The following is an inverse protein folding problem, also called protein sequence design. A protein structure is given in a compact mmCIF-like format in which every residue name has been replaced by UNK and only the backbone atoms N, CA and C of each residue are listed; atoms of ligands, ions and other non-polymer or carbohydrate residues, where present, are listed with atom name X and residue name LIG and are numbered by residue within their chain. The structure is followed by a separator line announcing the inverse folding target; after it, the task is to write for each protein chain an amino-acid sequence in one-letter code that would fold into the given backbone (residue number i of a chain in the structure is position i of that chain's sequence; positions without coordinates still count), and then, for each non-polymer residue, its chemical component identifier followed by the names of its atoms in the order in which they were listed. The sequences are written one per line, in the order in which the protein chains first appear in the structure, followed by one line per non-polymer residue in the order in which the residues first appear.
data_IF_388485270018
#
_entry.id   IF_388485270018
#
_cell.length_a   1.000
_cell.length_b   1.000
_cell.length_c   1.000
_cell.angle_alpha   90.00
_cell.angle_beta   90.00
_cell.angle_gamma   90.00
#
_symmetry.space_group_name_H-M   'P 1'
#
loop_
_entity.id
_entity.type
_entity.pdbx_description
1 polymer ?
#
# COMPACT_ATOMS: atom_id res chain seq x y z
N UNK A 1 10.69 9.41 26.26
CA UNK A 1 10.87 8.35 25.36
C UNK A 1 9.57 8.39 24.41
N UNK A 2 10.23 7.91 22.96
CA UNK A 2 9.45 8.19 22.31
C UNK A 2 8.11 7.18 21.60
N UNK A 3 7.05 7.64 21.45
CA UNK A 3 5.97 6.27 21.08
C UNK A 3 6.80 5.78 20.04
N UNK A 4 5.92 4.36 20.12
CA UNK A 4 6.80 3.52 18.87
C UNK A 4 5.96 3.94 17.73
N UNK A 5 6.16 3.92 16.55
CA UNK A 5 5.17 3.88 15.58
C UNK A 5 4.07 3.31 15.49
N UNK A 6 3.89 2.26 15.99
CA UNK A 6 2.47 1.69 15.71
C UNK A 6 1.48 2.62 17.33
N UNK A 7 2.29 2.81 18.17
CA UNK A 7 1.72 3.67 19.25
C UNK A 7 1.21 4.75 18.22
N UNK A 8 2.10 5.45 17.73
CA UNK A 8 1.73 6.73 17.01
C UNK A 8 0.61 6.79 16.09
N UNK A 9 0.60 5.68 15.41
CA UNK A 9 0.01 5.09 14.04
C UNK A 9 -2.01 5.32 15.18
N UNK A 10 -1.94 4.53 16.24
CA UNK A 10 -2.81 3.82 16.83
C UNK A 10 -3.35 5.53 17.52
N UNK A 11 -2.95 6.10 17.60
CA UNK A 11 -2.98 7.25 18.67
C UNK A 11 -3.74 8.28 17.47
N UNK A 12 -3.32 8.70 16.28
CA UNK A 12 -3.61 9.30 15.11
C UNK A 12 -4.96 8.86 14.40
N UNK A 13 -5.14 7.59 14.30
CA UNK A 13 -6.08 7.36 13.86
C UNK A 13 -7.22 8.05 14.01
N UNK A 14 -7.85 8.96 13.02
CA UNK A 14 -9.00 10.10 13.19
C UNK A 14 -10.56 9.48 13.58
N UNK A 15 -10.50 8.24 13.29
CA UNK A 15 -12.27 7.50 13.81
C UNK A 15 -11.35 6.06 14.30
N UNK A 16 -11.91 6.15 15.42
CA UNK A 16 -11.53 4.49 15.87
C UNK A 16 -12.47 3.37 14.94
N UNK A 17 -11.92 2.46 14.46
CA UNK A 17 -12.56 1.59 13.17
C UNK A 17 -12.40 2.27 11.94
N UNK A 18 -12.04 3.41 11.22
CA UNK A 18 -12.17 4.00 10.19
C UNK A 18 -10.52 2.71 9.34
N UNK A 19 -11.30 2.26 7.78
CA UNK A 19 -9.89 1.42 7.58
C UNK A 19 -8.70 1.94 7.54
N UNK A 20 -7.48 1.31 7.38
CA UNK A 20 -6.47 1.57 6.76
C UNK A 20 -5.80 0.64 5.91
N UNK A 21 -5.35 1.19 4.87
CA UNK A 21 -4.38 0.61 3.75
C UNK A 21 -3.18 0.61 3.84
N UNK A 22 -2.03 0.16 3.40
CA UNK A 22 -1.05 -0.01 2.88
C UNK A 22 -0.53 0.51 1.56
N UNK A 23 -0.27 1.15 1.38
CA UNK A 23 0.24 1.41 -0.77
C UNK A 23 1.66 0.86 -0.82
N UNK A 24 2.38 -0.38 -1.26
CA UNK A 24 3.48 -1.09 -0.90
C UNK A 24 4.29 -1.02 -2.07
N UNK A 25 5.65 -0.66 -2.07
CA UNK A 25 6.80 -0.72 -3.11
C UNK A 25 7.13 -1.69 -3.25
N UNK A 26 6.42 -2.80 -3.48
CA UNK A 26 6.36 -4.11 -3.88
C UNK A 26 8.09 -4.45 -4.52
N UNK A 27 8.59 -3.82 -5.83
CA UNK A 27 9.78 -3.70 -6.28
C UNK A 27 10.80 -3.26 -5.23
N UNK A 28 10.83 -2.56 -3.83
CA UNK A 28 11.24 -2.17 -3.02
C UNK A 28 11.77 -3.32 -1.68
N UNK A 29 10.50 -4.26 -1.64
CA UNK A 29 9.95 -4.89 -0.85
C UNK A 29 9.39 -6.10 -0.93
N UNK A 30 9.45 -6.86 -1.78
CA UNK A 30 8.87 -7.98 -2.34
C UNK A 30 8.40 -8.99 -2.10
N UNK A 31 8.45 -8.86 -0.25
CA UNK A 31 8.01 -10.38 0.32
C UNK A 31 6.47 -9.49 0.80
N UNK A 32 6.07 -8.62 0.78
CA UNK A 32 4.88 -7.73 0.98
C UNK A 32 3.54 -8.74 0.80
N UNK A 33 3.39 -8.51 -0.31
CA UNK A 33 2.00 -9.69 -0.68
C UNK A 33 2.05 -10.88 0.26
N UNK A 34 3.12 -11.69 0.09
CA UNK A 34 3.53 -12.70 0.74
C UNK A 34 2.87 -12.85 2.18
N UNK A 35 3.48 -11.82 3.45
CA UNK A 35 3.32 -11.42 4.28
C UNK A 35 1.62 -11.28 4.90
N UNK A 36 1.07 -10.40 3.55
CA UNK A 36 -0.35 -10.19 3.21
C UNK A 36 -1.28 -11.70 3.48
N UNK A 37 -0.67 -12.40 2.67
CA UNK A 37 -1.53 -13.54 2.28
C UNK A 37 -1.23 -14.50 3.24
N UNK A 38 -0.10 -14.52 4.21
CA UNK A 38 -0.02 -15.17 5.35
C UNK A 38 -0.75 -14.82 6.70
N UNK A 39 -0.94 -13.42 6.87
CA UNK A 39 -2.05 -12.91 7.23
C UNK A 39 -3.28 -12.47 7.27
N UNK A 40 -3.60 -13.28 6.25
CA UNK A 40 -5.12 -13.58 6.07
C UNK A 40 -5.85 -11.98 5.60
N UNK A 41 -5.14 -10.85 4.97
CA UNK A 41 -5.55 -10.11 5.04
C UNK A 41 -5.88 -9.61 2.91
N UNK A 42 -6.74 -9.00 2.63
CA UNK A 42 -6.53 -8.59 1.04
C UNK A 42 -5.50 -7.78 0.78
N UNK A 43 -4.97 -8.57 -0.33
CA UNK A 43 -4.21 -7.66 -1.07
C UNK A 43 -4.46 -7.15 -2.17
N UNK A 44 -3.68 -7.03 -3.52
CA UNK A 44 -4.41 -6.52 -4.81
C UNK A 44 -2.99 -5.74 -5.56
N UNK A 45 -3.11 -6.10 -6.86
CA UNK A 45 -2.09 -5.46 -7.72
C UNK A 45 -2.57 -3.93 -8.15
N UNK A 46 -1.75 -2.73 -8.40
CA UNK A 46 -2.47 -1.52 -8.56
C UNK A 46 -2.16 -1.84 -10.33
N UNK A 47 -1.73 -2.94 -10.70
CA UNK A 47 -1.65 -3.20 -12.14
C UNK A 47 -2.60 -4.17 -12.53
N UNK A 48 -3.01 -4.68 -13.62
CA UNK A 48 -4.49 -5.12 -14.11
C UNK A 48 -3.92 -5.68 -15.59
N UNK A 49 -4.49 -6.92 -16.02
CA UNK A 49 -4.40 -7.22 -17.54
C UNK A 49 -3.14 -7.91 -18.00
N UNK A 50 -2.59 -7.94 -18.82
CA UNK A 50 -1.12 -8.62 -18.85
C UNK A 50 -0.12 -7.65 -18.54
N UNK A 51 0.19 -6.63 -18.43
CA UNK A 51 1.08 -5.42 -17.58
C UNK A 51 1.15 -6.76 -16.25
N UNK A 52 -0.42 -6.47 -15.50
CA UNK A 52 -0.47 -7.24 -14.16
C UNK A 52 0.33 -8.10 -13.72
N UNK A 53 -0.16 -9.08 -14.87
CA UNK A 53 0.50 -10.55 -14.93
C UNK A 53 2.53 -11.06 -15.20
N UNK A 54 2.74 -9.84 -15.94
CA UNK A 54 4.26 -9.52 -16.27
C UNK A 54 4.76 -8.90 -15.24
N UNK A 55 4.05 -7.85 -14.64
CA UNK A 55 5.09 -6.72 -13.34
C UNK A 55 4.45 -7.65 -12.07
N UNK A 56 3.76 -8.37 -12.06
CA UNK A 56 3.15 -9.15 -10.75
C UNK A 56 4.34 -8.73 -9.29
N UNK A 57 5.50 -8.96 -9.73
CA UNK A 57 6.32 -9.01 -8.58
C UNK A 57 6.91 -7.77 -8.49
N UNK A 58 6.79 -7.23 -8.72
CA UNK A 58 7.24 -5.55 -8.90
C UNK A 58 6.01 -4.89 -8.42
N UNK A 59 5.10 -4.83 -9.35
CA UNK A 59 3.95 -3.79 -9.16
C UNK A 59 3.69 -3.38 -7.65
N UNK A 60 3.77 -1.75 -7.98
CA UNK A 60 2.84 -1.77 -6.30
C UNK A 60 1.27 -2.29 -5.57
N UNK A 61 1.43 -2.62 -4.62
CA UNK A 61 0.15 -2.89 -4.44
C UNK A 61 -0.34 -2.45 -3.20
N UNK A 62 -2.00 -2.05 -2.98
CA UNK A 62 -2.39 -1.66 -1.98
C UNK A 62 -3.24 -2.78 -0.90
N UNK A 63 -2.99 -3.23 -0.03
CA UNK A 63 -2.82 -4.01 1.44
C UNK A 63 -3.93 -3.21 2.26
N UNK A 64 -5.37 -4.18 2.44
CA UNK A 64 -5.76 -4.13 3.44
C UNK A 64 -4.85 -4.41 5.03
N UNK A 65 -5.36 -2.65 5.64
CA UNK A 65 -4.15 -3.06 7.30
C UNK A 65 -5.02 -2.92 8.85
N UNK A 66 -5.75 -4.15 8.49
CA UNK A 66 -5.78 -4.18 9.92
C UNK A 66 -4.87 -4.35 11.19
N UNK A 67 -5.18 -2.64 12.25
CA UNK A 67 -4.84 -2.55 13.08
C UNK A 67 -4.06 -4.13 14.00
N UNK A 68 -3.11 -4.20 14.98
CA UNK A 68 -2.54 -5.53 15.54
C UNK A 68 -3.18 -6.91 14.70
N UNK A 69 -2.33 -6.86 13.78
CA UNK A 69 -2.95 -7.92 12.81
C UNK A 69 -0.85 -8.63 12.88
N UNK A 70 -1.31 -9.72 12.10
CA UNK A 70 0.35 -10.26 11.79
C UNK A 70 1.00 -9.00 10.76
N UNK A 71 -0.28 -8.67 9.70
CA UNK A 71 0.94 -7.88 9.15
C UNK A 71 1.16 -6.53 9.11
N UNK A 72 0.34 -5.65 9.88
CA UNK A 72 0.68 -4.59 10.66
C UNK A 72 1.90 -4.69 11.60
N UNK A 73 2.45 -6.11 12.20
CA UNK A 73 3.14 -6.04 13.26
C UNK A 73 5.00 -5.93 12.06
N UNK A 74 4.51 -7.14 11.29
CA UNK A 74 5.31 -7.05 10.03
C UNK A 74 5.68 -5.77 9.76
N UNK A 75 4.71 -4.90 8.95
CA UNK A 75 4.86 -3.48 8.67
C UNK A 75 6.32 -2.35 9.55
N UNK A 76 5.49 -2.73 10.83
CA UNK A 76 6.04 -2.03 11.96
C UNK A 76 7.72 -2.13 12.34
N UNK A 77 8.15 -3.47 11.72
CA UNK A 77 9.45 -4.14 11.90
C UNK A 77 10.27 -3.48 11.02
N UNK A 78 9.44 -3.17 9.41
CA UNK A 78 9.95 -2.33 8.39
C UNK A 78 9.80 -1.40 8.39
N UNK A 79 9.65 -0.20 9.51
CA UNK A 79 9.73 0.68 9.63
C UNK A 79 11.12 1.47 9.38
N UNK A 80 10.90 2.78 9.07
CA UNK A 80 12.41 3.35 8.53
C UNK A 80 13.00 2.83 7.25
N UNK A 81 12.75 1.78 6.49
CA UNK A 81 12.99 1.12 5.54
C UNK A 81 12.39 1.69 3.83
N UNK A 82 11.21 2.66 4.05
CA UNK A 82 10.39 3.25 3.59
C UNK A 82 10.00 2.50 2.21
N UNK A 83 9.58 1.12 2.47
CA UNK A 83 8.26 0.29 1.73
C UNK A 83 6.90 0.90 1.35
N UNK A 84 6.51 1.91 1.60
CA UNK A 84 5.46 2.34 1.46
C UNK A 84 4.63 3.42 2.23
N UNK A 85 3.34 3.71 2.00
CA UNK A 85 2.64 4.81 2.66
C UNK A 85 1.13 3.92 3.77
N UNK A 86 0.78 4.79 4.58
CA UNK A 86 -0.47 4.23 4.96
C UNK A 86 -1.52 5.35 4.60
N UNK A 87 -2.64 4.75 4.39
CA UNK A 87 -3.80 5.69 4.01
C UNK A 87 -4.88 5.14 4.84
N UNK A 88 -5.70 6.10 5.56
CA UNK A 88 -6.54 6.14 6.39
C UNK A 88 -8.38 6.70 5.36
N UNK A 89 -8.76 5.80 4.87
CA UNK A 89 -10.14 6.12 4.63
C UNK A 89 -11.65 5.29 4.39
N UNK A 90 -12.38 5.57 4.52
CA UNK A 90 -13.79 4.81 4.51
C UNK A 90 -14.09 3.52 3.34
N UNK A 91 -12.98 4.12 2.60
CA UNK A 91 -13.68 3.46 1.03
C UNK A 91 -12.96 1.88 1.14
N UNK A 92 -13.88 1.59 0.02
CA UNK A 92 -13.68 -0.44 -0.18
C UNK A 92 -12.11 -0.40 -0.49
N UNK A 93 -11.43 -1.50 -0.56
CA UNK A 93 -10.02 -1.89 -0.97
C UNK A 93 -10.25 -1.43 -2.27
N UNK A 94 -11.42 -2.05 -3.24
CA UNK A 94 -11.20 -2.02 -4.45
C UNK A 94 -11.82 -0.32 -4.96
N UNK A 95 -12.46 0.37 -4.40
CA UNK A 95 -12.32 1.68 -4.48
C UNK A 95 -11.02 2.62 -4.61
N UNK A 96 -10.04 2.06 -3.52
CA UNK A 96 -8.87 2.33 -3.43
C UNK A 96 -8.09 2.18 -4.28
N UNK A 97 -8.01 0.81 -4.80
CA UNK A 97 -6.80 -0.08 -5.75
C UNK A 97 -7.47 1.17 -7.31
N UNK A 98 -8.89 1.70 -7.51
CA UNK A 98 -9.71 1.91 -8.76
C UNK A 98 -8.67 3.46 -8.69
N UNK A 99 -8.86 4.46 -7.33
CA UNK A 99 -8.33 5.32 -7.35
C UNK A 99 -6.81 5.82 -7.69
N UNK A 100 -6.20 4.48 -7.03
CA UNK A 100 -4.91 4.76 -7.37
C UNK A 100 -4.53 4.48 -8.31
N UNK A 101 -4.76 3.09 -9.41
CA UNK A 101 -4.38 2.92 -10.78
C UNK A 101 -4.57 4.26 -11.40
N UNK A 102 -5.18 5.20 -11.32
CA UNK A 102 -5.36 6.40 -11.86
C UNK A 102 -4.28 7.35 -12.05
N UNK A 103 -3.53 7.27 -10.55
CA UNK A 103 -2.56 8.15 -10.00
C UNK A 103 -1.02 7.29 -11.12
N UNK A 104 -1.74 5.76 -11.64
CA UNK A 104 -0.01 5.21 -11.77
C UNK A 104 0.87 5.80 -13.02
N UNK A 105 -0.13 6.50 -14.02
CA UNK A 105 0.87 6.92 -15.11
C UNK A 105 0.17 8.56 -15.33
N UNK A 106 1.12 9.41 -15.67
CA UNK A 106 0.47 10.65 -16.26
C UNK A 106 0.93 10.80 -17.59
N UNK A 107 0.30 11.85 -18.52
CA UNK A 107 0.87 12.38 -19.88
C UNK A 107 1.17 13.36 -19.98
N UNK A 108 2.08 13.92 -20.84
CA UNK A 108 2.70 15.48 -21.10
C UNK A 108 1.45 16.30 -22.23
N UNK A 109 2.37 17.43 -22.28
CA UNK A 109 1.29 17.89 -23.66
C UNK A 109 1.70 17.31 -24.60
N UNK A 110 2.79 16.58 -24.60
CA UNK A 110 3.21 15.64 -26.04
C UNK A 110 2.32 14.21 -26.36
N UNK A 111 1.41 13.84 -25.05
CA UNK A 111 1.51 12.57 -25.02
C UNK A 111 1.74 11.76 -24.54
N UNK A 112 3.18 11.93 -24.31
CA UNK A 112 4.15 10.85 -23.42
C UNK A 112 3.71 10.70 -22.16
N UNK A 113 3.50 9.54 -21.87
CA UNK A 113 3.40 8.35 -21.11
C UNK A 113 4.54 8.39 -19.46
N UNK A 114 4.16 8.43 -18.91
CA UNK A 114 5.14 8.62 -17.55
C UNK A 114 4.50 7.74 -16.09
N UNK A 115 5.14 6.77 -15.89
CA UNK A 115 4.93 6.54 -14.44
C UNK A 115 4.82 6.82 -13.69
N UNK A 116 4.00 7.57 -12.65
CA UNK A 116 4.29 8.33 -11.66
C UNK A 116 4.54 7.45 -10.37
N UNK A 117 5.37 7.76 -9.69
CA UNK A 117 5.71 6.56 -7.94
C UNK A 117 5.00 7.49 -7.12
N UNK A 118 3.54 7.73 -6.53
CA UNK A 118 2.93 8.54 -5.88
C UNK A 118 2.99 7.97 -4.07
N UNK A 119 3.74 6.32 -4.44
CA UNK A 119 3.45 5.66 -3.34
C UNK A 119 4.87 4.93 -3.02
N UNK A 120 5.91 6.27 -3.48
CA UNK A 120 7.40 5.91 -2.85
C UNK A 120 7.39 7.13 -1.82
N UNK A 121 7.30 7.10 -0.46
CA UNK A 121 7.26 8.07 0.52
C UNK A 121 8.84 8.63 0.49
#
# INVERSE_FOLDING_TARGET
MSASPAEVVFDRAVSPGAPLFALVDVARESSAPHQARQAGVACESLFAGEMGELLKDVAPHVIEFPLRSRFSEWWFQQWGNSIGVLIETPASLADVRRHFRTLMTVRDDQHRKYFFRFYDP
#
